data_IF_077404480091
#
_entry.id   IF_077404480091
#
_cell.length_a   1.000
_cell.length_b   1.000
_cell.length_c   1.000
_cell.angle_alpha   90.00
_cell.angle_beta   90.00
_cell.angle_gamma   90.00
#
_symmetry.space_group_name_H-M   'P 1'
#
loop_
_entity.id
_entity.type
_entity.pdbx_description
1 polymer ?
#
# COMPACT_ATOMS: atom_id res chain seq x y z
N UNK A 1 20.96 -37.45 31.49
CA UNK A 1 19.29 -37.98 30.77
C UNK A 1 19.49 -36.64 30.04
N UNK A 2 19.77 -36.90 27.90
CA UNK A 2 20.02 -36.15 27.69
C UNK A 2 18.39 -35.75 26.98
N UNK A 3 17.71 -34.61 27.75
CA UNK A 3 16.60 -34.06 27.03
C UNK A 3 16.58 -33.85 25.12
N UNK A 4 16.96 -34.43 24.25
CA UNK A 4 16.56 -34.10 23.14
C UNK A 4 16.07 -33.31 22.75
N UNK A 5 15.82 -31.82 22.98
CA UNK A 5 15.18 -30.80 22.41
C UNK A 5 14.74 -31.39 20.95
N UNK A 6 13.82 -31.45 20.75
CA UNK A 6 13.45 -32.41 19.37
C UNK A 6 13.29 -30.91 18.75
N UNK A 7 14.01 -30.82 17.02
CA UNK A 7 14.21 -29.61 16.61
C UNK A 7 12.84 -29.35 15.90
N UNK A 8 12.60 -27.93 15.95
CA UNK A 8 10.79 -27.58 15.48
C UNK A 8 10.73 -28.13 14.29
N UNK A 9 9.61 -28.93 13.99
CA UNK A 9 9.60 -29.39 12.78
C UNK A 9 9.53 -28.35 11.82
N UNK A 10 8.67 -26.90 11.93
CA UNK A 10 8.45 -25.77 11.16
C UNK A 10 9.38 -25.21 10.73
N UNK A 11 9.65 -24.68 9.36
CA UNK A 11 10.31 -24.09 8.32
C UNK A 11 10.82 -22.91 9.59
N UNK A 12 12.45 -22.20 9.46
CA UNK A 12 12.59 -20.70 10.47
C UNK A 12 11.44 -19.45 10.34
N UNK A 13 11.14 -19.52 8.63
CA UNK A 13 10.57 -18.44 8.10
C UNK A 13 8.92 -18.79 8.51
N UNK A 14 8.45 -19.69 8.80
CA UNK A 14 6.91 -19.89 8.88
C UNK A 14 6.87 -19.68 10.32
N UNK A 15 7.74 -19.79 11.61
CA UNK A 15 7.85 -19.50 12.80
C UNK A 15 8.02 -18.08 12.88
N UNK A 16 8.89 -17.66 12.32
CA UNK A 16 9.05 -15.82 12.03
C UNK A 16 7.43 -15.21 11.65
N UNK A 17 6.70 -16.14 10.27
CA UNK A 17 5.48 -15.02 10.10
C UNK A 17 4.98 -15.22 11.14
N UNK A 18 4.45 -16.63 11.65
CA UNK A 18 3.64 -16.53 12.49
C UNK A 18 3.67 -15.84 13.71
N UNK A 19 5.21 -15.80 14.44
CA UNK A 19 5.28 -14.79 15.19
C UNK A 19 5.12 -13.43 15.47
N UNK A 20 5.48 -12.95 14.22
CA UNK A 20 4.59 -11.81 13.37
C UNK A 20 3.64 -11.71 13.39
N UNK A 21 2.33 -12.47 12.50
CA UNK A 21 1.30 -12.24 12.23
C UNK A 21 0.80 -12.38 13.88
N UNK A 22 0.86 -12.77 15.37
CA UNK A 22 0.29 -12.73 16.44
C UNK A 22 1.13 -11.40 17.35
N UNK A 23 2.30 -10.82 17.06
CA UNK A 23 2.85 -9.32 17.60
C UNK A 23 1.80 -8.37 16.92
N UNK A 24 1.77 -8.41 15.61
CA UNK A 24 0.77 -7.22 14.30
C UNK A 24 -0.91 -7.64 14.64
N UNK A 25 -1.36 -8.33 15.23
CA UNK A 25 -2.60 -8.91 15.66
C UNK A 25 -3.44 -7.90 16.31
N UNK A 26 -3.35 -6.95 16.99
CA UNK A 26 -3.62 -5.72 17.46
C UNK A 26 -3.87 -4.63 15.98
N UNK A 27 -2.33 -4.97 15.03
CA UNK A 27 -2.85 -3.81 14.43
C UNK A 27 -3.46 -4.50 13.17
N UNK A 28 -3.52 -5.75 12.94
CA UNK A 28 -4.39 -6.83 12.13
C UNK A 28 -5.84 -6.14 12.08
N UNK A 29 -6.34 -6.88 13.21
CA UNK A 29 -7.94 -6.27 13.70
C UNK A 29 -7.52 -4.70 13.40
N UNK A 30 -7.30 -4.09 14.01
CA UNK A 30 -8.15 -2.62 14.50
C UNK A 30 -7.95 -2.28 12.54
N UNK A 31 -7.38 -2.10 12.26
CA UNK A 31 -6.98 -1.57 9.97
C UNK A 31 -7.77 -2.42 9.83
N UNK A 32 -8.46 -3.92 10.11
CA UNK A 32 -9.51 -4.45 9.43
C UNK A 32 -10.87 -4.16 10.02
N UNK A 33 -11.37 -3.81 11.21
CA UNK A 33 -12.47 -3.77 11.98
C UNK A 33 -12.26 -1.91 11.28
N UNK A 34 -11.82 -1.03 11.19
CA UNK A 34 -11.86 -0.01 10.23
C UNK A 34 -12.11 -0.04 8.66
N UNK A 35 -11.39 -1.13 8.06
CA UNK A 35 -11.45 -1.17 6.64
C UNK A 35 -13.12 -2.18 6.69
N UNK A 36 -13.58 -2.66 7.71
CA UNK A 36 -15.09 -3.32 7.61
C UNK A 36 -15.89 -2.30 7.86
N UNK A 37 -15.57 -1.42 8.51
CA UNK A 37 -16.34 -0.21 9.03
C UNK A 37 -16.96 0.62 7.49
N UNK A 38 -15.84 1.45 7.26
CA UNK A 38 -15.38 2.41 5.82
C UNK A 38 -16.08 1.41 4.57
N UNK A 39 -16.11 0.36 4.62
CA UNK A 39 -16.59 -0.64 3.86
C UNK A 39 -18.50 -0.75 3.83
N UNK A 40 -18.48 -0.87 4.99
CA UNK A 40 -20.05 -0.88 5.19
C UNK A 40 -20.63 0.44 5.26
N UNK A 41 -20.47 1.35 5.56
CA UNK A 41 -20.48 2.79 5.40
C UNK A 41 -20.83 2.93 3.92
N UNK A 42 -19.53 2.42 3.05
CA UNK A 42 -19.47 2.48 1.41
C UNK A 42 -20.54 2.37 0.95
N UNK A 43 -21.11 1.03 1.02
CA UNK A 43 -22.10 0.07 0.46
C UNK A 43 -23.40 0.69 1.00
N UNK A 44 -23.42 0.82 1.79
CA UNK A 44 -24.75 1.87 2.56
C UNK A 44 -24.90 3.34 1.99
N UNK A 45 -23.94 3.26 1.33
CA UNK A 45 -23.45 4.93 0.37
C UNK A 45 -23.97 6.34 1.73
N UNK A 46 -23.43 6.03 2.65
CA UNK A 46 -23.35 7.04 3.85
C UNK A 46 -21.93 7.89 3.88
N UNK A 47 -21.12 7.19 3.59
CA UNK A 47 -19.66 7.98 3.22
C UNK A 47 -18.77 7.70 2.02
N UNK A 48 -17.62 8.11 1.74
CA UNK A 48 -16.81 7.76 0.95
C UNK A 48 -15.17 8.45 1.07
N UNK A 49 -14.94 7.57 2.43
CA UNK A 49 -14.01 8.12 2.93
C UNK A 49 -12.73 7.20 2.97
N UNK A 50 -12.41 6.43 1.71
CA UNK A 50 -10.63 5.79 1.34
C UNK A 50 -10.02 6.52 1.52
N UNK A 51 -9.87 7.47 1.57
CA UNK A 51 -8.80 8.69 2.27
C UNK A 51 -7.77 8.24 3.63
N UNK A 52 -9.04 7.66 4.44
CA UNK A 52 -8.89 7.25 5.68
C UNK A 52 -8.00 5.85 5.51
N UNK A 53 -7.97 5.13 4.51
CA UNK A 53 -7.44 4.03 4.36
C UNK A 53 -6.28 3.95 3.89
N UNK A 54 -6.08 4.87 2.77
CA UNK A 54 -4.97 5.26 2.47
C UNK A 54 -3.83 5.65 3.49
N UNK A 55 -4.26 6.36 4.20
CA UNK A 55 -3.50 6.95 5.37
C UNK A 55 -2.66 6.14 6.41
N UNK A 56 -4.10 5.21 6.91
CA UNK A 56 -3.58 3.92 7.59
C UNK A 56 -3.02 2.96 6.81
N UNK A 57 -2.24 2.95 5.21
CA UNK A 57 -1.96 2.21 4.28
C UNK A 57 -0.30 2.95 4.57
N UNK A 58 -0.37 4.27 4.49
CA UNK A 58 0.81 4.62 4.82
C UNK A 58 1.73 4.52 5.71
N UNK A 59 0.79 4.91 6.94
CA UNK A 59 1.09 4.86 8.94
C UNK A 59 1.50 3.13 9.09
N UNK A 60 1.16 2.04 8.52
CA UNK A 60 1.53 0.42 8.53
C UNK A 60 2.80 0.44 9.03
N UNK A 61 3.77 0.84 8.51
CA UNK A 61 5.53 0.31 8.44
C UNK A 61 5.65 0.91 10.08
N UNK A 62 4.86 2.18 10.12
CA UNK A 62 6.04 2.94 12.05
C UNK A 62 4.46 2.41 12.33
N UNK A 63 3.18 2.10 12.60
CA UNK A 63 2.35 1.23 13.18
C UNK A 63 3.00 -0.31 13.44
N UNK A 64 3.94 -0.72 12.52
CA UNK A 64 4.46 -2.41 13.40
C UNK A 64 5.45 -2.23 13.38
N UNK A 65 6.12 -0.88 13.51
CA UNK A 65 7.05 -1.25 14.88
C UNK A 65 7.28 -1.34 15.80
N UNK A 66 8.24 -2.31 16.61
CA UNK A 66 8.52 -3.02 17.92
C UNK A 66 8.73 -2.42 18.81
N UNK A 67 7.41 -2.57 19.78
CA UNK A 67 6.80 -1.98 20.97
C UNK A 67 7.97 -2.20 22.16
N UNK A 68 8.05 -3.38 22.25
CA UNK A 68 9.60 -3.72 23.32
C UNK A 68 10.25 -4.44 22.47
N UNK A 69 11.33 -3.95 22.21
CA UNK A 69 12.68 -4.53 21.11
C UNK A 69 13.20 -5.77 21.89
N UNK A 70 13.55 -5.29 23.34
CA UNK A 70 13.77 -6.33 24.20
C UNK A 70 12.95 -7.65 24.22
N UNK A 71 12.11 -7.43 24.82
CA UNK A 71 11.11 -8.68 24.92
C UNK A 71 10.68 -9.56 23.43
N UNK A 72 10.57 -8.83 22.20
CA UNK A 72 10.69 -9.01 20.97
C UNK A 72 11.42 -10.21 20.55
N UNK A 73 13.10 -9.42 20.88
CA UNK A 73 14.21 -10.32 20.85
C UNK A 73 14.34 -11.31 21.52
N UNK A 74 14.59 -11.07 22.89
CA UNK A 74 13.97 -12.23 23.44
C UNK A 74 13.09 -13.41 23.33
N UNK A 75 12.13 -13.35 22.56
CA UNK A 75 10.95 -14.47 22.32
C UNK A 75 11.31 -14.69 20.41
N UNK A 76 12.26 -13.91 19.62
CA UNK A 76 12.77 -14.58 18.77
C UNK A 76 13.88 -15.43 19.13
N UNK A 77 14.72 -15.38 19.94
CA UNK A 77 15.73 -16.11 20.49
C UNK A 77 15.44 -17.04 21.01
N UNK A 78 14.29 -17.48 21.86
CA UNK A 78 13.78 -18.36 22.36
C UNK A 78 13.04 -19.60 21.20
N UNK A 79 12.72 -18.83 20.04
CA UNK A 79 12.05 -19.29 19.03
C UNK A 79 13.16 -19.73 17.94
N UNK A 80 14.19 -19.40 18.06
CA UNK A 80 15.76 -19.94 17.02
C UNK A 80 15.40 -19.08 15.40
N UNK A 81 14.96 -17.80 15.54
CA UNK A 81 14.51 -17.40 15.10
C UNK A 81 15.61 -15.70 14.61
N UNK A 82 16.24 -16.03 13.44
CA UNK A 82 17.66 -14.99 12.94
C UNK A 82 16.44 -13.51 12.81
N UNK A 83 17.04 -12.67 13.15
CA UNK A 83 17.19 -10.89 13.19
C UNK A 83 16.72 -10.49 11.65
N UNK A 84 17.68 -11.36 10.33
CA UNK A 84 17.04 -11.41 8.67
C UNK A 84 15.88 -12.12 8.77
N UNK A 85 15.59 -13.20 9.57
CA UNK A 85 14.10 -13.89 8.99
C UNK A 85 13.07 -12.74 9.81
N UNK A 86 13.29 -12.53 10.65
CA UNK A 86 12.53 -11.81 11.52
C UNK A 86 12.23 -10.28 10.72
N UNK A 87 12.71 -9.41 10.43
CA UNK A 87 12.94 -8.23 9.38
C UNK A 87 12.11 -8.33 8.03
N UNK A 88 12.29 -9.75 7.36
CA UNK A 88 11.51 -10.44 6.08
C UNK A 88 10.23 -10.55 6.61
N UNK A 89 9.96 -11.23 7.43
CA UNK A 89 8.34 -11.78 8.20
C UNK A 89 7.83 -10.39 8.13
N UNK A 90 8.09 -9.79 9.02
CA UNK A 90 7.79 -7.78 9.01
C UNK A 90 7.94 -7.25 8.06
N UNK A 91 8.14 -7.06 7.34
CA UNK A 91 7.78 -6.73 5.59
C UNK A 91 7.18 -7.58 5.28
N UNK A 92 7.04 -8.34 4.98
CA UNK A 92 5.89 -8.80 4.40
C UNK A 92 4.31 -9.08 5.06
N UNK A 93 4.43 -8.73 6.73
CA UNK A 93 2.72 -8.79 7.36
C UNK A 93 2.38 -7.20 6.54
N UNK A 94 3.37 -6.54 6.43
CA UNK A 94 3.25 -4.53 6.34
C UNK A 94 2.84 -4.65 5.00
N UNK A 95 3.90 -5.16 3.80
CA UNK A 95 3.54 -5.38 2.91
C UNK A 95 1.78 -5.92 2.83
N UNK A 96 1.49 -6.92 3.23
CA UNK A 96 -0.18 -7.45 2.55
C UNK A 96 -1.44 -6.34 3.59
N UNK A 97 -0.78 -5.89 4.95
CA UNK A 97 -1.76 -4.85 5.47
C UNK A 97 -1.49 -3.77 4.45
N UNK A 98 -0.65 -3.43 4.55
CA UNK A 98 -0.45 -1.88 2.78
C UNK A 98 -1.80 -2.51 1.82
N UNK A 99 -1.11 -3.64 1.28
CA UNK A 99 -2.13 -4.00 0.20
C UNK A 99 -3.49 -4.09 0.47
N UNK A 100 -3.73 -4.96 1.38
CA UNK A 100 -5.35 -4.60 1.79
C UNK A 100 -6.27 -3.43 2.32
N UNK A 101 -5.11 -2.81 2.73
CA UNK A 101 -5.69 -1.70 3.09
C UNK A 101 -6.10 -0.54 1.50
N UNK A 102 -5.72 -0.48 0.59
CA UNK A 102 -5.26 0.33 -0.37
C UNK A 102 -6.25 -0.34 -1.51
N UNK A 103 -6.74 -2.13 -1.84
CA UNK A 103 -7.74 -2.37 -2.11
C UNK A 103 -9.02 -2.07 -1.74
N UNK A 104 -8.95 -1.93 -0.12
CA UNK A 104 -10.22 -1.71 0.53
C UNK A 104 -10.46 -0.09 0.35
N UNK A 105 -9.86 0.83 0.31
CA UNK A 105 -9.62 1.94 -0.11
C UNK A 105 -10.39 2.00 -1.73
N UNK A 106 -9.40 1.67 -2.56
CA UNK A 106 -10.17 1.27 -4.03
C UNK A 106 -11.70 1.36 -4.10
N UNK A 107 -11.97 0.29 -3.33
CA UNK A 107 -13.17 -0.40 -3.29
C UNK A 107 -14.12 0.52 -2.63
N UNK A 108 -13.87 1.21 -1.35
CA UNK A 108 -14.75 2.39 -0.61
C UNK A 108 -14.84 3.80 -1.63
N UNK A 109 -13.77 4.33 -2.87
CA UNK A 109 -13.85 5.37 -3.52
C UNK A 109 -14.67 4.85 -4.58
N UNK A 110 -14.44 3.53 -5.19
CA UNK A 110 -15.56 3.01 -6.32
C UNK A 110 -17.08 3.27 -5.59
N UNK A 111 -17.04 2.87 -4.81
CA UNK A 111 -18.20 2.50 -4.16
C UNK A 111 -19.69 3.10 -3.82
N UNK A 112 -18.64 4.13 -2.58
CA UNK A 112 -18.70 5.44 -1.59
C UNK A 112 -20.16 5.55 -2.99
N UNK A 113 -20.65 6.66 -1.83
CA UNK A 113 -22.14 7.80 -2.19
C UNK A 113 -21.22 8.78 -3.25
N UNK A 114 -21.42 8.46 -4.65
CA UNK A 114 -21.58 9.91 -5.65
C UNK A 114 -22.24 10.12 -5.94
N UNK A 115 -22.22 11.57 -5.59
CA UNK A 115 -22.54 12.78 -5.65
C UNK A 115 -23.34 12.90 -7.25
N UNK A 116 -24.98 13.09 -7.27
CA UNK A 116 -25.39 12.88 -8.45
C UNK A 116 -25.58 13.75 -9.69
N UNK A 117 -24.61 12.92 -10.65
CA UNK A 117 -24.18 13.60 -11.99
C UNK A 117 -22.55 13.33 -12.53
N UNK A 118 -22.57 12.40 -13.18
CA UNK A 118 -21.09 12.45 -13.62
C UNK A 118 -19.58 12.17 -12.70
N UNK A 119 -19.64 11.69 -11.83
CA UNK A 119 -18.23 11.24 -11.49
C UNK A 119 -17.57 10.57 -12.45
N UNK A 120 -16.27 11.69 -13.10
CA UNK A 120 -14.74 10.94 -13.95
C UNK A 120 -14.13 9.88 -13.74
N UNK A 121 -14.42 9.28 -12.51
CA UNK A 121 -13.99 8.14 -12.04
C UNK A 121 -15.32 6.97 -12.65
N UNK A 122 -16.39 6.77 -13.00
CA UNK A 122 -17.38 6.19 -13.89
C UNK A 122 -17.58 5.71 -14.58
N UNK A 123 -17.57 4.91 -15.96
CA UNK A 123 -18.58 5.11 -16.97
C UNK A 123 -20.01 5.04 -16.79
N UNK A 124 -20.37 4.64 -15.90
CA UNK A 124 -21.64 4.13 -14.97
C UNK A 124 -22.38 3.30 -14.32
N UNK A 125 -23.33 2.52 -13.83
CA UNK A 125 -23.76 1.82 -12.92
C UNK A 125 -24.33 0.47 -14.29
N UNK A 126 -23.54 -0.72 -13.70
CA UNK A 126 -24.29 -2.01 -13.76
C UNK A 126 -25.07 -2.65 -12.90
N UNK A 127 -25.72 -3.34 -13.15
CA UNK A 127 -27.12 -4.01 -12.11
C UNK A 127 -26.37 -4.84 -12.20
N UNK A 128 -25.97 -5.94 -10.94
CA UNK A 128 -25.84 -7.78 -11.02
C UNK A 128 -26.33 -8.14 -9.42
N UNK A 129 -27.13 -8.87 -9.71
CA UNK A 129 -27.87 -9.76 -8.43
C UNK A 129 -28.65 -8.59 -7.09
N UNK A 130 -29.43 -7.51 -7.59
CA UNK A 130 -29.70 -6.66 -7.09
C UNK A 130 -28.92 -5.28 -6.47
N UNK A 131 -27.55 -5.47 -6.45
CA UNK A 131 -26.66 -4.44 -6.33
C UNK A 131 -26.63 -3.75 -7.72
N UNK A 132 -26.30 -2.28 -7.34
CA UNK A 132 -26.15 -1.71 -8.61
C UNK A 132 -24.60 -0.77 -7.95
N UNK A 133 -23.56 -1.93 -9.09
CA UNK A 133 -21.89 -1.71 -9.24
C UNK A 133 -21.50 -0.65 -10.26
N UNK A 134 -20.51 0.48 -9.90
CA UNK A 134 -20.04 1.17 -10.75
C UNK A 134 -18.98 0.88 -11.59
N UNK A 135 -18.99 1.16 -12.78
CA UNK A 135 -17.70 0.66 -13.85
C UNK A 135 -17.16 1.55 -13.59
N UNK A 136 -16.12 0.97 -12.90
CA UNK A 136 -14.56 2.17 -13.35
C UNK A 136 -14.04 2.65 -14.11
N UNK A 137 -13.55 3.62 -14.42
CA UNK A 137 -12.78 4.74 -15.87
C UNK A 137 -11.09 4.13 -15.56
N UNK A 138 -10.50 4.15 -17.03
CA UNK A 138 -9.45 4.47 -17.08
C UNK A 138 -8.65 6.14 -16.05
N UNK A 139 -8.75 6.63 -15.76
CA UNK A 139 -8.84 7.95 -14.61
C UNK A 139 -8.41 6.98 -13.47
N UNK A 140 -9.93 6.55 -13.20
CA UNK A 140 -9.77 6.25 -11.70
C UNK A 140 -8.89 5.14 -11.11
N UNK A 141 -8.50 4.38 -12.28
CA UNK A 141 -7.11 3.30 -12.27
C UNK A 141 -5.66 3.90 -11.97
N UNK A 142 -5.91 5.04 -12.67
CA UNK A 142 -4.53 5.65 -12.81
C UNK A 142 -4.17 6.18 -11.68
N UNK A 143 -5.24 7.05 -11.10
CA UNK A 143 -5.68 7.39 -8.86
C UNK A 143 -5.08 6.33 -7.89
N UNK A 144 -5.87 5.16 -8.24
CA UNK A 144 -5.26 3.63 -8.10
C UNK A 144 -3.92 3.92 -7.76
N UNK A 145 -3.66 3.36 -8.82
CA UNK A 145 -1.73 3.46 -9.29
C UNK A 145 -1.20 4.79 -8.82
N UNK A 146 -1.40 5.93 -8.68
CA UNK A 146 -0.97 7.51 -8.01
C UNK A 146 -0.70 6.67 -6.51
N UNK A 147 -1.53 6.60 -5.91
CA UNK A 147 -1.95 6.32 -4.12
C UNK A 147 -0.48 5.09 -3.75
N UNK A 148 -0.90 3.94 -4.59
CA UNK A 148 -0.16 2.93 -4.09
C UNK A 148 1.05 3.38 -4.57
N UNK A 149 1.33 3.98 -5.19
CA UNK A 149 3.00 4.15 -5.54
C UNK A 149 3.57 4.83 -4.80
N UNK A 150 2.76 6.33 -4.55
CA UNK A 150 2.97 6.65 -2.98
C UNK A 150 3.34 6.39 -1.85
N UNK A 151 2.77 5.25 -1.45
CA UNK A 151 2.77 4.26 -0.48
C UNK A 151 3.56 3.52 -0.33
N UNK A 152 3.66 2.60 -1.37
CA UNK A 152 5.48 1.99 -1.36
C UNK A 152 6.42 2.80 -1.54
N UNK A 153 6.42 3.70 -1.76
CA UNK A 153 7.78 4.86 -1.88
C UNK A 153 7.71 5.51 -0.50
N UNK A 154 6.48 5.74 0.40
CA UNK A 154 6.74 6.07 1.43
C UNK A 154 7.35 4.86 2.29
N UNK A 155 6.90 3.40 2.17
CA UNK A 155 7.56 2.72 2.87
C UNK A 155 8.78 2.50 3.00
N UNK A 156 9.65 2.96 1.18
CA UNK A 156 10.87 2.88 1.24
C UNK A 156 11.71 3.39 2.01
N UNK A 157 10.93 4.80 2.71
CA UNK A 157 12.05 5.91 3.15
C UNK A 157 12.11 5.43 4.75
N UNK A 158 10.88 5.12 4.91
CA UNK A 158 10.89 5.20 6.93
C UNK A 158 10.74 3.50 6.67
N UNK A 159 10.71 2.52 6.10
CA UNK A 159 11.00 1.30 6.27
C UNK A 159 11.89 0.93 7.36
N UNK A 160 13.08 1.47 7.18
CA UNK A 160 14.31 0.58 7.72
C UNK A 160 14.24 1.24 9.41
N UNK A 161 13.90 3.03 9.57
CA UNK A 161 13.70 3.44 10.73
C UNK A 161 12.57 2.71 11.47
N UNK A 162 11.76 2.55 11.18
CA UNK A 162 10.31 1.63 11.46
C UNK A 162 10.46 0.46 11.79
N UNK A 163 11.90 -0.60 11.64
CA UNK A 163 12.39 -1.46 12.20
C UNK A 163 12.81 -1.23 13.77
N UNK A 164 13.24 -0.28 13.99
CA UNK A 164 13.74 0.23 14.75
C UNK A 164 12.86 0.67 16.06
N UNK A 165 12.10 1.31 15.92
CA UNK A 165 11.67 2.33 16.87
C UNK A 165 9.96 3.04 15.76
N UNK A 166 9.23 3.49 16.92
CA UNK A 166 7.99 4.12 16.21
C UNK A 166 8.04 5.87 17.16
N UNK A 167 8.22 6.80 16.39
CA UNK A 167 8.20 8.00 16.85
C UNK A 167 7.35 8.83 16.28
N UNK A 168 7.05 10.49 16.80
CA UNK A 168 5.38 11.02 16.27
C UNK A 168 6.35 11.80 15.08
N UNK A 169 7.70 11.67 14.91
CA UNK A 169 8.50 12.40 13.87
C UNK A 169 9.01 11.18 12.54
N UNK A 170 8.64 10.11 13.16
CA UNK A 170 8.52 9.46 12.00
C UNK A 170 7.62 8.69 11.11
N UNK A 171 5.98 9.31 12.24
CA UNK A 171 4.82 9.65 11.73
C UNK A 171 4.76 10.86 10.74
N UNK A 172 5.24 11.86 11.17
CA UNK A 172 5.11 13.21 10.51
C UNK A 172 6.30 12.69 8.80
N UNK A 173 7.60 12.20 9.03
CA UNK A 173 8.12 11.68 7.98
C UNK A 173 7.48 10.87 7.07
N UNK A 174 7.04 9.79 7.27
CA UNK A 174 6.00 9.16 6.72
C UNK A 174 4.65 9.62 5.75
N UNK A 175 4.44 10.51 6.51
CA UNK A 175 3.23 11.32 6.06
C UNK A 175 3.71 12.26 4.77
N UNK A 176 5.08 12.79 4.94
CA UNK A 176 5.36 13.97 4.22
C UNK A 176 6.12 13.47 3.21
N UNK A 177 6.88 11.96 3.60
CA UNK A 177 7.01 11.28 2.15
C UNK A 177 5.76 10.81 1.28
N UNK A 178 4.90 10.14 1.35
CA UNK A 178 3.46 10.14 1.15
C UNK A 178 2.78 10.99 -0.08
N UNK A 179 3.23 12.29 0.91
CA UNK A 179 2.70 14.05 0.32
C UNK A 179 3.49 14.18 -0.86
N UNK A 180 4.47 14.37 -0.76
CA UNK A 180 5.89 14.91 -1.80
C UNK A 180 6.02 13.48 -2.54
N UNK A 181 6.22 12.51 -2.35
CA UNK A 181 5.85 11.34 -3.30
C UNK A 181 4.52 10.88 -4.37
N UNK A 182 3.30 11.55 -3.97
CA UNK A 182 2.31 11.57 -4.45
C UNK A 182 2.02 12.73 -5.43
N UNK A 183 2.77 13.95 -4.98
CA UNK A 183 3.03 14.65 -5.86
C UNK A 183 3.93 15.09 -6.91
N UNK A 184 4.87 13.72 -6.69
CA UNK A 184 6.16 13.47 -7.54
C UNK A 184 5.26 12.83 -8.79
N UNK A 185 4.54 11.21 -7.96
CA UNK A 185 3.97 10.24 -9.20
C UNK A 185 3.16 10.82 -10.01
N UNK A 186 2.38 11.98 -9.53
CA UNK A 186 1.09 12.63 -9.67
C UNK A 186 1.57 13.82 -11.48
N UNK A 187 2.87 14.56 -10.76
CA UNK A 187 3.37 15.03 -11.81
C UNK A 187 3.97 14.27 -12.70
N UNK A 188 4.55 13.09 -12.65
CA UNK A 188 5.53 12.47 -13.55
C UNK A 188 4.36 11.90 -14.66
N UNK A 189 3.18 11.02 -14.11
CA UNK A 189 2.11 10.86 -14.75
C UNK A 189 1.60 11.79 -15.30
N UNK A 190 1.00 13.20 -15.58
CA UNK A 190 0.90 14.14 -15.83
C UNK A 190 1.93 14.44 -17.12
N UNK A 191 2.73 14.81 -16.96
CA UNK A 191 4.19 15.20 -17.69
C UNK A 191 4.45 13.91 -18.81
N UNK A 192 4.17 12.67 -18.24
CA UNK A 192 3.79 11.73 -19.89
C UNK A 192 3.05 11.71 -20.37
N UNK A 193 1.69 12.13 -20.19
CA UNK A 193 0.34 12.59 -20.79
C UNK A 193 0.33 13.61 -21.53
N UNK A 194 1.40 14.91 -21.38
CA UNK A 194 1.15 15.70 -21.65
C UNK A 194 2.75 15.69 -23.31
N UNK A 195 3.73 14.71 -23.05
CA UNK A 195 4.65 14.87 -23.83
C UNK A 195 3.89 14.29 -25.06
N UNK A 196 3.00 13.15 -25.35
CA UNK A 196 2.72 13.14 -27.15
C UNK A 196 1.97 14.36 -27.68
N UNK A 197 1.46 15.21 -26.67
CA UNK A 197 0.30 16.22 -27.26
C UNK A 197 1.38 17.34 -27.74
N UNK A 198 2.42 17.64 -26.93
CA UNK A 198 3.70 18.43 -27.55
C UNK A 198 4.89 18.45 -28.43
N UNK A 199 4.33 16.94 -28.88
CA UNK A 199 5.16 16.79 -29.78
C UNK A 199 4.38 16.68 -30.94
N UNK A 200 3.27 15.96 -30.75
CA UNK A 200 2.02 16.45 -31.76
C UNK A 200 1.91 18.08 -32.12
N UNK A 201 1.62 19.17 -31.38
CA UNK A 201 1.66 20.19 -31.99
C UNK A 201 2.62 20.82 -32.38
N UNK A 202 4.34 20.07 -31.71
CA UNK A 202 5.37 20.69 -32.71
C UNK A 202 5.32 20.56 -34.36
N UNK A 203 4.71 18.95 -34.52
CA UNK A 203 4.45 18.74 -35.90
C UNK A 203 3.19 19.08 -36.65
N UNK A 204 2.35 20.29 -36.18
CA UNK A 204 1.51 20.94 -36.52
C UNK A 204 0.30 19.59 -36.81
N UNK A 205 0.12 18.72 -36.01
CA UNK A 205 -1.09 17.52 -35.85
C UNK A 205 -1.90 18.22 -34.79
N UNK A 206 -3.16 18.31 -35.12
CA UNK A 206 -4.75 18.13 -33.85
C UNK A 206 -4.65 17.07 -32.84
N UNK A 207 -4.70 17.74 -32.10
CA UNK A 207 -4.69 16.41 -30.46
C UNK A 207 -5.95 15.98 -31.13
N UNK A 208 -5.74 14.72 -30.92
CA UNK A 208 -7.01 13.73 -31.36
C UNK A 208 -7.77 13.01 -29.95
N UNK A 209 -8.38 13.86 -29.16
CA UNK A 209 -9.09 13.52 -28.15
C UNK A 209 -9.28 12.48 -27.75
N UNK A 210 -9.01 11.26 -27.13
CA UNK A 210 -9.74 9.87 -27.26
C UNK A 210 -9.12 8.93 -26.17
N UNK A 211 -9.30 7.47 -25.61
CA UNK A 211 -8.77 7.00 -24.57
C UNK A 211 -6.72 6.50 -25.23
N UNK A 212 -6.90 6.39 -26.51
CA UNK A 212 -5.21 6.06 -26.86
C UNK A 212 -4.55 7.35 -26.03
N UNK A 213 -4.75 8.47 -25.48
CA UNK A 213 -4.36 9.70 -24.55
C UNK A 213 -4.00 9.09 -23.37
N UNK A 214 -4.49 8.04 -22.97
CA UNK A 214 -4.36 7.80 -21.36
C UNK A 214 -3.68 7.00 -21.23
N UNK A 215 -3.07 6.34 -21.84
CA UNK A 215 -2.27 4.37 -21.70
C UNK A 215 -0.90 5.08 -21.51
N UNK A 216 -0.61 6.06 -21.92
CA UNK A 216 0.80 6.62 -21.59
C UNK A 216 0.89 7.01 -20.36
N UNK A 217 -0.13 7.50 -19.78
CA UNK A 217 -0.11 7.98 -18.40
C UNK A 217 -0.11 6.36 -17.05
N UNK A 218 -1.29 5.54 -18.07
CA UNK A 218 -0.98 4.46 -16.74
C UNK A 218 0.06 3.34 -16.91
N UNK A 219 0.48 3.38 -17.78
CA UNK A 219 1.65 2.63 -18.33
C UNK A 219 3.10 3.25 -17.30
N UNK A 220 3.08 4.28 -17.42
CA UNK A 220 4.05 5.38 -16.59
C UNK A 220 3.73 5.18 -15.35
N UNK A 221 2.58 5.31 -14.60
CA UNK A 221 2.24 4.95 -13.41
C UNK A 221 2.61 3.65 -12.60
N UNK A 222 2.09 2.94 -13.55
CA UNK A 222 2.20 1.32 -13.24
C UNK A 222 4.10 0.54 -13.59
N UNK A 223 4.23 1.74 -14.21
CA UNK A 223 6.57 1.49 -14.17
C UNK A 223 6.72 2.07 -13.04
N UNK A 224 6.13 3.23 -12.00
CA UNK A 224 6.59 3.70 -10.90
C UNK A 224 6.44 2.82 -9.96
N UNK A 225 5.27 1.92 -9.72
CA UNK A 225 5.18 1.14 -9.32
C UNK A 225 5.36 0.31 -8.98
N UNK A 226 5.62 -0.63 -10.14
CA UNK A 226 6.28 -1.37 -10.48
C UNK A 226 8.17 -1.61 -9.81
N UNK A 227 8.28 -0.09 -10.45
CA UNK A 227 10.06 0.14 -10.18
C UNK A 227 10.26 0.49 -8.33
N UNK A 228 8.98 0.58 -7.53
CA UNK A 228 8.95 0.91 -6.28
C UNK A 228 9.09 -0.22 -5.99
N UNK A 229 8.15 -1.77 -6.20
CA UNK A 229 8.37 -2.90 -5.54
C UNK A 229 9.64 -3.44 -5.56
N UNK A 230 10.57 -3.18 -6.71
CA UNK A 230 11.65 -3.43 -7.05
C UNK A 230 12.26 -2.89 -6.29
N UNK A 231 12.87 -1.86 -6.04
CA UNK A 231 13.51 -1.23 -5.18
C UNK A 231 13.11 -1.68 -3.51
N UNK A 232 11.85 -1.72 -3.17
CA UNK A 232 11.70 -2.15 -1.91
C UNK A 232 11.84 -3.62 -1.73
N UNK A 233 11.74 -4.21 -2.64
CA UNK A 233 12.73 -5.93 -2.75
C UNK A 233 14.12 -6.21 -2.60
N UNK A 234 14.92 -5.03 -2.95
CA UNK A 234 16.56 -4.70 -2.99
C UNK A 234 16.26 -4.43 -1.10
N UNK A 235 16.17 -2.85 -0.86
CA UNK A 235 15.64 -2.61 -0.10
C UNK A 235 15.67 -3.37 1.14
N UNK A 236 14.68 -4.59 1.66
CA UNK A 236 14.12 -5.62 2.37
C UNK A 236 15.24 -6.28 2.90
N UNK A 237 15.63 -6.79 1.48
CA UNK A 237 17.19 -8.29 1.78
C UNK A 237 18.43 -6.85 2.23
N UNK A 238 18.58 -5.81 1.85
CA UNK A 238 19.88 -4.77 2.38
C UNK A 238 19.38 -5.09 4.02
N UNK A 239 18.16 -4.54 4.70
CA UNK A 239 17.90 -4.54 5.80
C UNK A 239 17.37 -5.69 6.58
N UNK A 240 17.35 -6.94 6.01
CA UNK A 240 17.55 -8.17 6.75
C UNK A 240 19.41 -8.44 6.73
N UNK A 241 20.25 -8.02 6.20
CA UNK A 241 21.60 -8.43 6.06
C UNK A 241 22.08 -7.65 7.02
N UNK A 242 21.62 -6.41 7.13
CA UNK A 242 22.00 -5.41 8.13
C UNK A 242 21.77 -5.47 9.77
N UNK A 243 20.89 -6.43 9.81
CA UNK A 243 19.74 -6.68 11.26
C UNK A 243 20.80 -7.78 12.26
#
# INVERSE_FOLDING_TARGET
MSATLRRPSTAPRDRALRLELTLQRPLLWGSGVVAALLLLAAIGQFARLGNVLILLAVAVPVAAAPRDPAREGWLSGTLGISRAARVRARVRVVLFTQLGLLLAAAVVILVGPQGGGGDPATLGRVSAGGLSLPVPTLAYWQDVVIWASAAVWSHIWVGRDALHDASTAMWARALASYLGMYVVVTAVTFGVRMLPLALGALLGREPVAGPAQEYPAVLAGAAVFGAGLLVLRWRSRAWAQAA
#
